data_IF_680387657814
#
_entry.id   IF_680387657814
#
_cell.length_a   1.000
_cell.length_b   1.000
_cell.length_c   1.000
_cell.angle_alpha   90.00
_cell.angle_beta   90.00
_cell.angle_gamma   90.00
#
_symmetry.space_group_name_H-M   'P 1'
#
loop_
_entity.id
_entity.type
_entity.pdbx_description
1 polymer ?
#
# COMPACT_ATOMS: atom_id res chain seq x y z
N UNK A 1 20.26 38.80 5.03
CA UNK A 1 18.33 38.27 5.54
C UNK A 1 18.66 37.53 4.04
N UNK A 2 18.11 36.50 4.09
CA UNK A 2 17.68 35.34 3.63
C UNK A 2 15.92 35.68 3.73
N UNK A 3 15.27 36.55 2.90
CA UNK A 3 13.94 35.58 3.06
C UNK A 3 13.66 33.99 2.35
N UNK A 4 12.90 33.66 3.24
CA UNK A 4 12.62 31.96 2.70
C UNK A 4 11.73 32.46 1.51
N UNK A 5 11.40 31.85 0.57
CA UNK A 5 11.38 31.87 -1.29
C UNK A 5 9.84 30.97 -0.65
N UNK A 6 8.56 31.08 0.05
CA UNK A 6 7.98 30.70 0.27
C UNK A 6 6.73 30.22 -0.82
N UNK A 7 7.71 29.72 -2.04
CA UNK A 7 6.85 28.70 -3.09
C UNK A 7 5.75 28.06 -2.57
N UNK A 8 4.76 28.18 -1.33
CA UNK A 8 3.42 27.31 -1.24
C UNK A 8 3.20 27.31 -2.92
N UNK A 9 3.72 25.89 -3.88
CA UNK A 9 2.92 25.39 -4.79
C UNK A 9 1.60 25.28 -4.08
N UNK A 10 0.17 25.54 -4.87
CA UNK A 10 -0.73 25.28 -4.23
C UNK A 10 -1.00 23.92 -4.73
N UNK A 11 -0.97 22.73 -3.44
CA UNK A 11 -1.62 22.20 -3.64
C UNK A 11 -2.69 21.08 -4.52
N UNK A 12 -2.66 20.51 -5.71
CA UNK A 12 -3.58 20.08 -6.56
C UNK A 12 -4.34 19.27 -6.07
N UNK A 13 -5.44 19.05 -5.42
CA UNK A 13 -6.31 17.76 -5.66
C UNK A 13 -6.91 17.68 -6.75
N UNK A 14 -7.48 16.27 -7.17
CA UNK A 14 -8.70 15.73 -7.75
C UNK A 14 -9.17 14.85 -7.16
N UNK A 15 -9.38 14.39 -5.72
CA UNK A 15 -10.61 13.73 -5.41
C UNK A 15 -11.43 14.27 -4.86
N UNK A 16 -11.08 15.28 -4.74
CA UNK A 16 -13.09 15.88 -4.09
C UNK A 16 -13.85 16.36 -5.64
N UNK A 17 -13.44 16.62 -6.44
CA UNK A 17 -14.54 16.79 -6.68
C UNK A 17 -14.26 16.24 -8.74
N UNK A 18 -13.28 15.34 -9.53
CA UNK A 18 -13.03 14.69 -10.47
C UNK A 18 -11.82 15.34 -11.04
N UNK A 19 -12.24 17.12 -10.92
CA UNK A 19 -11.04 18.21 -11.31
C UNK A 19 -9.96 18.63 -10.70
N UNK A 20 -9.31 19.18 -10.98
CA UNK A 20 -7.90 19.55 -10.70
C UNK A 20 -8.55 21.14 -9.75
N UNK A 21 -8.12 20.84 -8.56
CA UNK A 21 -8.53 22.01 -8.06
C UNK A 21 -7.43 22.26 -6.97
N UNK A 22 -7.32 23.46 -6.44
CA UNK A 22 -6.37 23.83 -5.53
C UNK A 22 -7.74 23.29 -4.31
N UNK A 23 -6.55 23.00 -2.97
CA UNK A 23 -6.83 22.16 -1.96
C UNK A 23 -7.53 23.24 -1.08
N UNK A 24 -6.88 24.44 -0.98
CA UNK A 24 -7.66 25.75 -0.38
C UNK A 24 -9.21 25.78 -1.04
N UNK A 25 -9.86 25.76 -2.17
CA UNK A 25 -11.20 25.91 -2.86
C UNK A 25 -12.40 24.79 -2.50
N UNK A 26 -11.64 23.84 -1.71
CA UNK A 26 -12.39 22.39 -1.37
C UNK A 26 -12.65 22.94 0.14
N UNK A 27 -14.25 22.24 -0.23
CA UNK A 27 -14.97 22.63 1.18
C UNK A 27 -15.07 21.14 2.02
N UNK A 28 -14.55 20.26 1.37
CA UNK A 28 -14.31 18.74 2.34
C UNK A 28 -12.98 19.17 2.62
N UNK A 29 -12.57 18.39 4.00
CA UNK A 29 -11.53 17.84 4.18
C UNK A 29 -10.75 16.77 3.82
N UNK A 30 -9.61 17.51 3.20
CA UNK A 30 -9.01 16.45 2.12
C UNK A 30 -7.27 16.08 3.03
N UNK A 31 -6.82 15.05 2.95
CA UNK A 31 -5.03 14.88 3.80
C UNK A 31 -4.55 14.97 1.97
N UNK A 32 -3.58 15.10 1.91
CA UNK A 32 -3.18 15.38 0.38
C UNK A 32 -1.26 14.12 1.32
N UNK A 33 -0.97 13.53 1.08
CA UNK A 33 0.75 12.73 0.93
C UNK A 33 1.18 13.10 0.07
N UNK A 34 2.11 13.96 -0.06
CA UNK A 34 3.11 14.10 -1.32
C UNK A 34 4.02 12.93 -1.51
N UNK A 35 4.62 13.08 -2.77
CA UNK A 35 5.96 12.02 -2.76
C UNK A 35 7.41 12.34 -2.00
N UNK A 36 7.07 13.26 -1.36
CA UNK A 36 8.39 13.60 -0.48
C UNK A 36 7.69 13.31 1.17
N UNK A 37 6.67 13.30 1.56
CA UNK A 37 6.03 12.61 2.64
C UNK A 37 6.34 11.00 2.15
N UNK A 38 6.05 10.35 1.12
CA UNK A 38 6.25 8.77 0.93
C UNK A 38 8.00 8.96 1.46
N UNK A 39 8.62 9.52 0.82
CA UNK A 39 10.05 9.76 0.56
C UNK A 39 10.86 9.55 2.01
N UNK A 40 9.81 10.67 2.68
CA UNK A 40 10.57 10.52 4.51
C UNK A 40 10.08 9.69 5.48
N UNK A 41 8.59 9.25 4.91
CA UNK A 41 7.89 8.06 5.71
C UNK A 41 8.43 6.84 5.75
N UNK A 42 9.21 6.90 4.48
CA UNK A 42 9.70 5.33 4.02
C UNK A 42 8.96 4.21 4.48
N UNK A 43 8.16 3.92 4.22
CA UNK A 43 6.96 3.05 4.43
C UNK A 43 7.12 1.61 4.20
N UNK A 44 6.89 0.53 4.83
CA UNK A 44 6.86 -1.00 4.36
C UNK A 44 5.76 -1.33 3.51
N UNK A 45 4.60 -0.62 3.79
CA UNK A 45 3.57 -1.01 2.95
C UNK A 45 2.65 -0.03 2.74
N UNK A 46 1.86 0.56 1.98
CA UNK A 46 0.87 1.01 1.08
C UNK A 46 0.21 1.28 2.77
N UNK A 47 -0.32 0.58 3.43
CA UNK A 47 -1.01 0.47 4.94
C UNK A 47 -0.62 0.79 6.12
N UNK A 48 0.83 1.13 5.59
CA UNK A 48 1.93 2.24 6.71
C UNK A 48 1.92 3.64 6.48
N UNK A 49 1.64 4.19 4.66
CA UNK A 49 1.97 5.03 4.50
C UNK A 49 0.11 5.61 5.12
N UNK A 50 -0.54 5.08 5.00
CA UNK A 50 -1.84 5.34 4.97
C UNK A 50 -1.80 5.71 6.65
N UNK A 51 -1.41 4.88 7.63
CA UNK A 51 -1.29 4.93 8.70
C UNK A 51 -0.70 6.51 9.07
N UNK A 52 0.75 6.51 8.86
CA UNK A 52 1.38 7.95 8.62
C UNK A 52 0.44 9.26 8.64
N UNK A 53 -0.35 9.51 7.77
CA UNK A 53 -1.58 10.73 7.83
C UNK A 53 -1.82 10.99 9.05
N UNK A 54 -1.81 9.99 10.59
CA UNK A 54 -2.65 10.49 11.64
C UNK A 54 -4.02 10.32 11.67
N UNK A 55 -4.67 10.18 10.59
CA UNK A 55 -6.32 10.40 9.99
C UNK A 55 -6.76 8.91 9.90
N UNK A 56 -6.44 8.10 9.12
CA UNK A 56 -6.67 6.82 9.03
C UNK A 56 -6.21 5.66 9.72
N UNK A 57 -6.53 5.14 10.46
CA UNK A 57 -6.42 3.98 11.25
C UNK A 57 -6.83 2.50 10.68
N UNK A 58 -5.33 1.43 10.79
CA UNK A 58 -5.20 0.58 10.29
C UNK A 58 -5.29 -0.64 11.14
N UNK A 59 -6.58 -1.42 10.77
CA UNK A 59 -6.54 -2.18 11.25
C UNK A 59 -5.79 -4.31 10.86
N UNK A 60 -4.69 -4.25 11.33
CA UNK A 60 -4.15 -5.37 11.07
C UNK A 60 -4.21 -6.13 12.12
N UNK A 61 -3.94 -7.64 11.54
CA UNK A 61 -4.25 -8.99 11.69
C UNK A 61 -3.00 -9.95 11.62
N UNK A 62 -2.31 -9.15 11.29
CA UNK A 62 -0.89 -9.75 10.27
C UNK A 62 -0.02 -8.52 9.98
N UNK A 63 1.16 -9.10 9.79
CA UNK A 63 2.15 -8.33 9.04
C UNK A 63 1.83 -7.73 7.41
N UNK A 64 1.50 -9.34 6.85
CA UNK A 64 1.05 -8.87 5.19
C UNK A 64 -0.41 -8.63 5.43
N UNK A 65 -0.94 -7.29 6.03
CA UNK A 65 -2.50 -6.88 5.86
C UNK A 65 -2.76 -5.50 6.13
N UNK A 66 -3.82 -4.49 5.86
CA UNK A 66 -4.24 -3.23 6.63
C UNK A 66 -5.41 -3.63 5.73
N UNK A 67 -6.26 -3.07 6.92
CA UNK A 67 -7.69 -2.23 6.67
C UNK A 67 -7.93 -1.07 6.75
N UNK A 68 -7.92 -0.45 5.82
CA UNK A 68 -8.10 1.13 6.54
C UNK A 68 -9.44 1.71 7.19
N UNK A 69 -9.60 2.45 7.91
CA UNK A 69 -10.71 2.65 8.53
C UNK A 69 -10.45 4.05 8.91
N UNK A 70 -11.50 5.24 8.51
CA UNK A 70 -11.78 6.58 8.58
C UNK A 70 -12.73 6.80 9.62
N UNK A 71 -12.56 7.31 10.94
CA UNK A 71 -14.01 7.60 11.67
C UNK A 71 -14.98 6.44 12.03
N UNK A 72 -14.57 5.20 12.37
CA UNK A 72 -14.55 4.11 12.94
C UNK A 72 -15.60 3.33 11.27
N UNK A 73 -15.36 4.03 10.15
CA UNK A 73 -16.13 3.67 8.72
C UNK A 73 -14.91 2.65 8.41
N UNK A 74 -15.35 1.70 7.68
CA UNK A 74 -14.36 0.36 6.96
C UNK A 74 -15.10 -0.35 5.85
N UNK A 75 -14.38 -1.13 5.19
CA UNK A 75 -14.30 -2.18 3.93
C UNK A 75 -15.72 -1.22 2.60
N UNK A 76 -16.53 -1.41 2.84
CA UNK A 76 -17.31 -1.24 1.88
C UNK A 76 -18.10 0.40 1.72
N UNK A 77 -17.88 0.89 3.26
CA UNK A 77 -18.18 2.36 3.43
C UNK A 77 -16.91 3.56 2.90
N UNK A 78 -15.77 2.92 2.66
CA UNK A 78 -14.68 3.38 2.39
C UNK A 78 -14.68 3.07 0.57
N UNK A 79 -14.05 4.34 -0.55
CA UNK A 79 -13.91 3.54 -1.50
C UNK A 79 -12.01 3.83 -1.43
N UNK A 80 -11.76 3.05 -2.20
CA UNK A 80 -10.02 2.56 -2.54
C UNK A 80 -10.25 3.23 -3.85
N UNK A 81 -9.63 3.67 -4.65
CA UNK A 81 -8.90 3.98 -6.08
C UNK A 81 -7.54 4.19 -6.11
N UNK A 82 -6.75 3.38 -7.40
CA UNK A 82 -5.50 3.67 -7.91
C UNK A 82 -5.74 4.91 -9.54
N UNK A 83 -5.31 5.69 -9.57
CA UNK A 83 -5.21 6.31 -10.99
C UNK A 83 -6.83 6.45 -11.58
N UNK A 84 -7.68 6.59 -10.61
CA UNK A 84 -9.30 6.50 -11.05
C UNK A 84 -9.46 5.49 -11.20
N UNK A 85 -9.31 4.13 -11.35
CA UNK A 85 -9.72 2.96 -11.11
C UNK A 85 -10.20 2.34 -9.90
N UNK A 86 -11.48 2.00 -9.49
CA UNK A 86 -11.67 1.73 -8.01
C UNK A 86 -11.42 0.27 -7.62
N UNK A 87 -10.89 0.17 -6.61
CA UNK A 87 -10.50 -1.79 -5.97
C UNK A 87 -11.67 -2.16 -5.38
N UNK A 88 -12.55 -1.40 -5.17
CA UNK A 88 -13.83 -1.90 -4.59
C UNK A 88 -14.05 -3.76 -5.39
N UNK A 89 -13.77 -4.53 -4.89
CA UNK A 89 -13.68 -5.86 -5.47
C UNK A 89 -14.68 -6.74 -4.78
N UNK A 90 -14.95 -7.37 -4.95
CA UNK A 90 -16.14 -8.78 -3.90
C UNK A 90 -15.70 -9.34 -3.13
N UNK A 91 -14.36 -9.34 -3.09
CA UNK A 91 -13.65 -10.09 -2.15
C UNK A 91 -13.70 -8.85 -0.91
N UNK A 92 -14.61 -9.40 0.10
CA UNK A 92 -14.78 -8.88 1.82
C UNK A 92 -14.82 -10.01 2.54
N UNK A 93 -13.50 -9.86 3.23
CA UNK A 93 -14.07 -10.82 4.55
C UNK A 93 -14.42 -10.15 5.27
N UNK A 94 -15.65 -10.31 6.02
CA UNK A 94 -16.51 -10.22 7.42
C UNK A 94 -16.37 -8.21 7.26
N UNK A 95 -16.32 -7.93 5.78
CA UNK A 95 -16.21 -6.39 5.53
C UNK A 95 -14.73 -5.76 5.78
N UNK A 96 -13.66 -6.44 5.07
CA UNK A 96 -12.51 -5.83 5.85
C UNK A 96 -11.62 -5.56 4.37
N UNK A 97 -11.56 -5.05 3.77
CA UNK A 97 -10.59 -4.82 2.42
C UNK A 97 -9.05 -4.98 3.04
N UNK A 98 -8.49 -5.97 2.40
CA UNK A 98 -7.10 -6.21 2.98
C UNK A 98 -6.07 -5.73 1.80
N UNK A 99 -6.55 -5.68 0.54
CA UNK A 99 -6.14 -5.16 -0.95
C UNK A 99 -4.91 -3.84 -0.96
N UNK A 100 -4.97 -3.09 0.47
CA UNK A 100 -4.19 -1.87 0.11
C UNK A 100 -3.00 -1.99 0.32
N UNK A 101 -2.06 -2.95 0.81
CA UNK A 101 -0.90 -3.81 0.36
C UNK A 101 -0.38 -3.89 -0.45
N UNK A 102 -1.68 -4.55 -1.98
CA UNK A 102 -1.30 -4.57 -3.09
C UNK A 102 -0.79 -3.50 -3.82
N UNK A 103 -0.72 -2.00 -3.46
CA UNK A 103 -0.51 -1.18 -3.88
C UNK A 103 1.02 -0.92 -3.43
N UNK A 104 1.78 -0.78 -4.36
CA UNK A 104 3.37 -0.75 -4.19
C UNK A 104 3.90 1.21 -3.58
N UNK A 105 4.37 0.90 -2.65
CA UNK A 105 4.49 2.23 -2.15
C UNK A 105 5.49 3.22 -2.74
N UNK A 106 6.70 2.70 -3.02
CA UNK A 106 7.60 2.76 -4.41
C UNK A 106 6.91 3.61 -5.89
N UNK A 107 6.22 2.91 -5.78
CA UNK A 107 5.02 3.73 -7.33
C UNK A 107 3.87 4.79 -6.38
N UNK A 108 3.85 5.44 -5.59
CA UNK A 108 3.17 6.20 -5.67
C UNK A 108 3.54 7.65 -5.49
N UNK A 109 3.10 8.43 -6.46
CA UNK A 109 3.11 9.47 -6.65
C UNK A 109 2.84 10.93 -5.27
N UNK A 110 1.63 10.26 -5.05
CA UNK A 110 0.49 10.95 -4.48
C UNK A 110 -0.16 10.72 -3.36
N UNK A 111 -1.02 10.31 -2.52
CA UNK A 111 -2.38 9.65 -2.32
C UNK A 111 -3.07 11.06 -1.78
N UNK A 112 -4.28 10.99 -1.66
CA UNK A 112 -5.52 12.06 -1.35
C UNK A 112 -6.48 11.21 -0.69
N UNK A 113 -6.77 11.52 1.02
CA UNK A 113 -7.69 11.09 1.57
C UNK A 113 -8.73 12.08 2.03
N UNK A 114 -9.93 11.79 1.31
CA UNK A 114 -10.98 12.86 1.71
C UNK A 114 -12.17 12.45 2.62
N UNK A 115 -11.91 13.01 3.74
CA UNK A 115 -12.08 12.79 5.12
C UNK A 115 -14.16 13.21 5.44
N UNK A 116 -15.20 12.20 5.10
CA UNK A 116 -16.22 12.49 5.31
C UNK A 116 -16.58 11.76 3.85
N UNK A 117 -18.34 12.26 3.68
CA UNK A 117 -19.06 11.66 2.36
C UNK A 117 -18.90 11.64 1.19
N UNK A 118 -18.38 10.94 0.54
CA UNK A 118 -17.57 11.53 -0.87
C UNK A 118 -18.89 10.71 -1.89
N UNK A 119 -19.82 10.30 -1.41
CA UNK A 119 -20.77 10.03 -1.86
C UNK A 119 -21.44 9.77 -3.44
N UNK A 120 -21.35 11.21 -3.48
CA UNK A 120 -22.08 12.00 -4.74
C UNK A 120 -21.00 11.81 -5.82
N UNK A 121 -19.58 11.87 -5.46
CA UNK A 121 -18.78 11.19 -6.67
C UNK A 121 -18.02 10.56 -6.91
N UNK A 122 -18.47 9.08 -6.07
CA UNK A 122 -17.82 8.06 -5.71
C UNK A 122 -18.65 6.45 -5.83
N UNK A 123 -19.69 7.45 -5.39
CA UNK A 123 -20.91 6.24 -5.09
C UNK A 123 -21.09 5.76 -3.45
N UNK A 124 -21.95 4.84 -3.47
CA UNK A 124 -22.53 4.32 -2.43
C UNK A 124 -21.72 4.09 -1.47
N UNK A 125 -20.22 3.25 -1.51
CA UNK A 125 -19.25 3.09 -1.08
C UNK A 125 -17.84 4.34 -0.63
N UNK A 126 -18.52 5.16 -0.88
CA UNK A 126 -17.29 6.60 -0.20
C UNK A 126 -18.00 7.26 1.24
N UNK A 127 -19.63 6.24 2.11
CA UNK A 127 -20.20 6.95 2.80
C UNK A 127 -18.92 7.90 4.06
N UNK A 128 -18.10 6.94 4.63
CA UNK A 128 -17.27 7.43 5.51
C UNK A 128 -15.95 7.90 5.26
N UNK A 129 -15.68 8.09 3.36
CA UNK A 129 -14.70 8.50 2.87
C UNK A 129 -13.65 7.79 1.29
N UNK A 130 -13.04 8.45 0.61
CA UNK A 130 -12.82 8.05 -0.84
C UNK A 130 -10.77 8.10 -0.22
N UNK A 131 -10.19 7.40 -0.57
CA UNK A 131 -8.66 7.13 -0.98
C UNK A 131 -7.99 6.95 -2.22
N UNK A 132 -7.42 7.85 -2.73
CA UNK A 132 -6.87 7.42 -4.12
C UNK A 132 -5.46 7.70 -4.30
N UNK A 133 -5.24 6.40 -4.77
CA UNK A 133 -3.82 6.43 -5.24
C UNK A 133 -3.27 7.33 -6.46
N UNK A 134 -2.53 8.48 -6.77
CA UNK A 134 -1.97 8.70 -7.98
C UNK A 134 -0.80 7.72 -8.06
N UNK A 135 -0.25 7.15 -9.26
CA UNK A 135 0.82 6.51 -9.35
C UNK A 135 1.92 7.59 -10.13
N UNK A 136 2.95 7.08 -10.10
CA UNK A 136 4.37 7.62 -10.94
C UNK A 136 3.53 7.77 -12.24
N UNK A 137 3.80 8.77 -13.05
CA UNK A 137 3.59 8.79 -14.47
C UNK A 137 4.94 8.96 -15.41
N UNK A 138 4.51 8.53 -16.63
CA UNK A 138 5.94 8.69 -17.35
C UNK A 138 5.99 10.28 -18.30
N UNK A 139 7.31 10.54 -18.09
CA UNK A 139 7.78 11.87 -18.14
C UNK A 139 8.07 11.87 -19.81
N UNK A 140 7.73 12.73 -20.57
CA UNK A 140 7.90 13.12 -22.19
C UNK A 140 9.15 13.73 -22.13
N UNK A 141 10.25 13.99 -22.73
CA UNK A 141 11.52 14.48 -23.59
C UNK A 141 10.80 16.01 -23.36
N UNK A 142 11.51 16.61 -23.00
CA UNK A 142 11.45 18.33 -23.31
C UNK A 142 12.80 19.09 -24.60
N UNK A 143 13.43 18.37 -25.10
CA UNK A 143 14.20 18.27 -26.07
C UNK A 143 13.97 17.00 -26.83
N UNK A 144 14.88 17.72 -28.39
CA UNK A 144 15.10 16.35 -29.36
C UNK A 144 16.01 14.82 -28.80
N UNK A 145 16.26 14.90 -27.71
CA UNK A 145 17.40 14.31 -27.16
C UNK A 145 16.57 13.44 -26.32
N UNK A 146 16.61 11.91 -25.64
CA UNK A 146 15.98 10.96 -25.13
C UNK A 146 16.30 10.75 -23.98
N UNK A 147 15.28 11.46 -22.81
CA UNK A 147 15.04 11.82 -21.78
C UNK A 147 15.52 10.58 -20.59
N UNK A 148 16.11 10.27 -19.96
CA UNK A 148 16.66 8.65 -19.28
C UNK A 148 16.09 9.57 -17.78
N UNK A 149 15.85 8.26 -16.87
CA UNK A 149 15.55 8.66 -15.54
C UNK A 149 15.62 7.48 -15.49
N UNK A 150 16.43 7.06 -14.27
CA UNK A 150 16.65 5.61 -13.39
C UNK A 150 16.77 5.84 -11.64
N UNK A 151 15.98 5.57 -11.09
CA UNK A 151 15.76 5.28 -9.62
C UNK A 151 16.13 3.48 -9.05
N UNK A 152 16.66 4.04 -8.37
CA UNK A 152 17.01 2.30 -7.05
C UNK A 152 16.95 2.62 -6.20
N UNK A 153 15.84 1.79 -4.79
CA UNK A 153 16.35 2.03 -3.53
C UNK A 153 16.68 0.48 -2.67
N UNK A 154 16.84 0.62 -1.97
CA UNK A 154 17.51 -0.80 -1.37
C UNK A 154 16.86 -0.81 0.21
N UNK A 155 16.28 -1.27 0.94
CA UNK A 155 16.16 -1.30 2.03
C UNK A 155 16.43 -2.58 3.18
N UNK A 156 16.49 -2.19 4.20
CA UNK A 156 16.54 -3.15 4.86
C UNK A 156 15.85 -3.08 6.84
N UNK A 157 15.33 -3.91 7.07
CA UNK A 157 14.80 -3.53 8.45
C UNK A 157 15.14 -4.32 9.73
N UNK A 158 15.17 -4.20 11.06
CA UNK A 158 16.10 -5.05 11.87
C UNK A 158 14.26 -5.64 12.22
N UNK A 159 13.47 -5.24 12.38
CA UNK A 159 12.41 -5.75 13.13
C UNK A 159 11.46 -6.99 12.63
N UNK A 160 11.67 -7.73 10.85
CA UNK A 160 11.19 -8.51 10.34
C UNK A 160 12.62 -8.53 9.42
N UNK A 161 13.61 -8.41 9.82
CA UNK A 161 14.89 -8.77 8.84
C UNK A 161 14.18 -8.40 7.29
N UNK A 162 13.53 -7.03 7.23
CA UNK A 162 13.28 -7.03 5.90
C UNK A 162 14.33 -7.14 4.79
N UNK A 163 13.98 -7.05 3.74
CA UNK A 163 15.08 -7.25 2.52
C UNK A 163 14.43 -6.76 1.33
N UNK A 164 14.06 -5.47 1.27
CA UNK A 164 13.47 -4.90 -0.30
C UNK A 164 14.58 -4.17 -0.90
N UNK A 165 14.29 -4.57 -2.72
CA UNK A 165 14.58 -3.66 -3.65
C UNK A 165 13.83 -3.19 -4.28
N UNK A 166 14.15 -2.09 -4.77
CA UNK A 166 12.85 -1.07 -5.89
C UNK A 166 14.14 -0.92 -7.09
N UNK A 167 13.60 -0.51 -8.18
CA UNK A 167 13.91 -0.14 -8.96
C UNK A 167 13.11 0.22 -10.50
N UNK A 168 12.98 1.28 -10.66
CA UNK A 168 12.14 2.08 -11.65
C UNK A 168 13.00 2.87 -12.74
N UNK A 169 12.60 2.90 -14.10
CA UNK A 169 13.54 3.74 -14.98
C UNK A 169 11.79 4.22 -16.25
N UNK A 170 12.12 5.47 -16.38
CA UNK A 170 11.66 6.37 -17.74
C UNK A 170 12.44 6.65 -18.74
N UNK A 171 12.07 6.31 -19.72
CA UNK A 171 12.31 6.45 -21.27
C UNK A 171 11.32 7.66 -21.82
N UNK A 172 11.69 8.88 -22.09
CA UNK A 172 10.90 9.83 -22.82
C UNK A 172 11.36 10.00 -23.97
N UNK A 173 10.64 10.34 -24.98
CA UNK A 173 11.15 10.71 -26.15
C UNK A 173 9.68 12.11 -26.43
N UNK A 174 10.00 12.80 -27.40
CA UNK A 174 8.70 13.74 -27.91
C UNK A 174 7.37 13.78 -27.25
N UNK A 175 7.47 12.50 -27.94
CA UNK A 175 5.94 12.06 -28.44
C UNK A 175 5.20 10.75 -27.45
N UNK A 176 6.30 10.35 -27.06
CA UNK A 176 6.34 8.65 -26.18
C UNK A 176 6.90 8.82 -25.15
N UNK A 177 6.16 8.24 -24.44
CA UNK A 177 7.25 7.49 -23.07
C UNK A 177 7.32 6.60 -22.22
N UNK A 178 7.97 6.36 -21.81
CA UNK A 178 7.70 4.92 -20.86
C UNK A 178 8.32 4.94 -19.46
N UNK A 179 7.59 4.58 -18.26
CA UNK A 179 8.00 3.98 -16.86
C UNK A 179 7.98 2.37 -17.25
N UNK A 180 9.06 2.06 -16.41
CA UNK A 180 8.53 0.68 -16.01
C UNK A 180 9.58 0.54 -14.26
N UNK A 181 8.81 0.02 -13.47
CA UNK A 181 9.32 -0.14 -11.99
C UNK A 181 9.19 -1.87 -11.72
N UNK A 182 9.93 -2.54 -10.82
CA UNK A 182 9.77 -3.80 -10.19
C UNK A 182 9.94 -3.36 -8.52
N UNK A 183 9.44 -4.12 -7.86
CA UNK A 183 9.49 -4.41 -6.43
C UNK A 183 9.94 -5.60 -6.04
N UNK A 184 10.40 -6.13 -4.96
CA UNK A 184 10.59 -6.99 -4.39
C UNK A 184 10.80 -7.20 -2.75
N UNK A 185 10.10 -7.62 -1.90
CA UNK A 185 9.91 -7.56 -0.53
C UNK A 185 10.10 -8.52 0.05
N UNK A 186 11.06 -9.15 0.36
CA UNK A 186 11.03 -9.93 1.67
C UNK A 186 10.59 -9.84 3.37
N UNK A 187 9.91 -10.24 3.98
CA UNK A 187 10.15 -10.07 5.19
C UNK A 187 9.82 -11.03 5.84
N UNK A 188 10.85 -11.59 6.77
CA UNK A 188 10.75 -12.40 8.23
C UNK A 188 9.87 -12.29 8.81
N UNK A 189 10.07 -12.92 9.70
CA UNK A 189 9.23 -13.03 11.34
C UNK A 189 9.56 -12.05 12.25
N UNK A 190 8.58 -10.90 12.66
CA UNK A 190 8.22 -10.15 13.21
C UNK A 190 9.02 -10.45 14.31
N UNK A 191 10.04 -9.72 14.71
CA UNK A 191 10.51 -8.94 16.37
C UNK A 191 9.92 -8.15 17.02
N UNK A 192 9.40 -8.38 18.07
CA UNK A 192 8.87 -6.85 19.22
C UNK A 192 10.15 -6.51 19.64
N UNK A 193 10.29 -5.01 19.80
CA UNK A 193 11.27 -4.46 20.65
C UNK A 193 11.55 -5.20 22.55
N UNK A 194 12.45 -4.96 22.61
CA UNK A 194 13.07 -5.76 24.33
C UNK A 194 12.55 -5.28 25.42
N UNK A 195 11.93 -3.97 25.05
CA UNK A 195 11.03 -3.21 26.54
C UNK A 195 9.50 -3.12 25.78
N UNK A 196 8.88 -4.46 25.54
CA UNK A 196 7.62 -3.99 24.97
C UNK A 196 6.92 -5.06 26.21
N UNK A 197 5.41 -4.95 26.47
CA UNK A 197 5.00 -5.59 27.68
C UNK A 197 5.36 -7.17 26.90
N UNK A 198 4.89 -7.52 28.42
CA UNK A 198 5.13 -9.03 28.91
C UNK A 198 4.10 -9.56 27.42
N UNK A 199 2.98 -9.81 27.38
CA UNK A 199 1.91 -10.32 26.58
C UNK A 199 1.88 -10.20 25.72
N UNK A 200 2.93 -9.60 24.76
CA UNK A 200 3.40 -9.98 23.25
C UNK A 200 4.41 -10.88 23.34
N UNK A 201 4.77 -11.52 24.78
CA UNK A 201 5.98 -13.03 24.61
C UNK A 201 5.24 -14.12 24.09
N UNK A 202 5.90 -14.58 23.23
CA UNK A 202 5.30 -16.09 22.45
C UNK A 202 6.46 -17.23 22.56
N UNK A 203 6.33 -17.51 24.05
CA UNK A 203 7.25 -18.74 24.27
C UNK A 203 6.89 -19.78 23.69
N UNK A 204 5.62 -20.03 22.71
CA UNK A 204 5.58 -21.19 22.07
C UNK A 204 5.16 -20.80 20.85
N UNK A 205 5.05 -21.93 19.81
CA UNK A 205 4.12 -22.37 18.22
C UNK A 205 4.09 -23.29 18.34
N UNK A 206 3.18 -23.10 17.07
CA UNK A 206 2.82 -24.62 16.65
C UNK A 206 3.12 -24.46 14.97
N UNK A 207 3.74 -25.63 14.67
CA UNK A 207 4.11 -25.60 13.15
C UNK A 207 3.44 -27.21 12.60
N UNK A 208 2.99 -27.03 11.74
CA UNK A 208 2.63 -28.44 11.04
C UNK A 208 3.79 -28.92 10.10
N UNK A 209 4.22 -30.62 10.92
CA UNK A 209 4.85 -31.57 10.52
C UNK A 209 4.44 -32.87 10.39
N UNK A 210 4.37 -33.25 9.06
CA UNK A 210 4.02 -34.35 7.95
C UNK A 210 2.60 -34.35 8.42
N UNK A 211 2.21 -33.29 8.30
CA UNK A 211 0.23 -32.77 8.43
C UNK A 211 -0.44 -33.35 9.90
N UNK A 212 0.40 -33.13 10.75
CA UNK A 212 -0.05 -32.71 12.40
C UNK A 212 0.63 -31.87 12.66
N UNK A 213 -0.52 -30.90 13.70
CA UNK A 213 0.07 -29.56 14.30
C UNK A 213 0.56 -30.11 15.24
N UNK A 214 1.89 -29.60 15.68
CA UNK A 214 3.36 -29.58 16.74
C UNK A 214 3.25 -28.70 17.25
N UNK A 215 2.91 -28.96 18.91
CA UNK A 215 3.72 -27.50 19.46
C UNK A 215 5.58 -27.51 19.60
N UNK A 216 6.04 -26.22 19.23
CA UNK A 216 7.47 -25.92 19.53
C UNK A 216 8.03 -24.53 20.72
N UNK A 217 8.67 -25.20 21.35
CA UNK A 217 8.97 -24.00 22.49
C UNK A 217 10.02 -22.79 21.09
N UNK A 218 9.68 -21.58 21.51
CA UNK A 218 10.21 -20.71 20.90
C UNK A 218 11.52 -19.57 21.52
N UNK A 219 12.68 -20.17 20.86
CA UNK A 219 13.90 -20.07 21.46
C UNK A 219 14.09 -18.64 21.69
N UNK A 220 13.72 -17.46 21.08
CA UNK A 220 13.16 -16.12 21.34
C UNK A 220 11.95 -15.78 21.29
N UNK A 221 11.55 -15.48 22.99
CA UNK A 221 9.68 -15.34 22.63
C UNK A 221 9.00 -14.00 21.92
N UNK A 222 10.33 -13.04 22.03
CA UNK A 222 9.93 -11.66 21.14
C UNK A 222 9.56 -11.75 19.66
N UNK A 223 9.88 -13.38 19.40
CA UNK A 223 9.85 -13.40 17.60
C UNK A 223 8.58 -14.15 17.38
N UNK A 224 7.45 -13.19 16.37
CA UNK A 224 6.04 -13.78 16.36
C UNK A 224 6.24 -14.81 15.37
N UNK A 225 6.23 -15.85 15.68
CA UNK A 225 6.71 -17.03 14.60
C UNK A 225 5.97 -16.99 13.53
N UNK A 226 5.85 -17.30 12.34
CA UNK A 226 4.86 -17.49 10.91
C UNK A 226 4.39 -16.21 10.97
N UNK A 227 4.51 -14.76 10.70
CA UNK A 227 4.29 -13.53 10.29
C UNK A 227 4.96 -13.52 8.92
N UNK A 228 5.87 -13.66 8.35
CA UNK A 228 6.80 -13.17 7.40
C UNK A 228 6.35 -13.85 5.92
N UNK A 229 6.02 -12.95 5.03
CA UNK A 229 5.71 -13.08 3.55
C UNK A 229 6.58 -12.61 2.83
N UNK A 230 6.51 -12.65 0.87
CA UNK A 230 6.95 -12.10 0.24
C UNK A 230 5.88 -11.33 -0.60
N UNK A 231 6.65 -10.13 -1.53
CA UNK A 231 5.40 -9.73 -2.21
C UNK A 231 6.61 -9.03 -3.59
N UNK A 232 6.00 -9.44 -4.63
CA UNK A 232 6.77 -8.55 -5.94
C UNK A 232 5.40 -7.85 -6.36
N UNK A 233 6.01 -6.66 -7.39
CA UNK A 233 5.08 -5.50 -7.67
C UNK A 233 5.90 -5.39 -8.64
N UNK A 234 5.33 -5.16 -10.02
CA UNK A 234 5.60 -4.76 -11.18
C UNK A 234 4.41 -3.33 -11.77
N UNK A 235 5.44 -1.94 -12.21
CA UNK A 235 4.06 -1.39 -13.02
C UNK A 235 4.85 -0.92 -14.63
N UNK A 236 3.54 -1.20 -15.25
CA UNK A 236 4.93 -0.34 -16.69
C UNK A 236 3.18 0.94 -16.68
N UNK A 237 3.98 2.01 -17.48
CA UNK A 237 2.82 2.67 -17.98
C UNK A 237 3.62 3.40 -19.42
N UNK A 238 2.42 3.39 -20.29
CA UNK A 238 3.05 4.63 -21.62
C UNK A 238 2.36 5.89 -21.84
N UNK A 239 2.83 6.80 -22.43
CA UNK A 239 2.45 7.83 -22.43
C UNK A 239 2.53 7.67 -23.83
N UNK A 240 1.69 8.40 -24.84
CA UNK A 240 1.89 8.88 -26.32
C UNK A 240 0.72 9.93 -25.99
N UNK A 241 1.66 11.47 -26.99
CA UNK A 241 1.11 12.47 -27.68
C UNK A 241 0.62 12.75 -28.76
N UNK A 242 -0.39 12.92 -29.11
CA UNK A 242 -0.73 13.37 -30.95
C UNK A 242 -0.82 15.07 -30.42
N UNK A 243 -0.71 15.77 -31.95
CA UNK A 243 -1.31 16.77 -32.11
C UNK A 243 -2.50 17.15 -30.90
N UNK A 244 -3.54 16.43 -30.42
CA UNK A 244 -4.74 16.74 -30.14
C UNK A 244 -4.99 15.95 -28.89
N UNK A 245 -4.44 14.87 -28.80
CA UNK A 245 -4.88 13.90 -27.77
C UNK A 245 -3.61 13.29 -26.80
N UNK A 246 -3.65 13.17 -26.00
CA UNK A 246 -2.87 11.84 -24.97
C UNK A 246 -3.11 10.94 -24.73
N UNK A 247 -2.70 9.71 -25.15
CA UNK A 247 -3.12 8.35 -23.90
C UNK A 247 -2.40 7.87 -23.42
N UNK A 248 -3.05 7.51 -22.01
CA UNK A 248 -2.17 7.19 -20.95
C UNK A 248 -2.80 5.40 -20.61
N UNK A 249 -1.49 4.70 -20.66
CA UNK A 249 -1.47 3.07 -20.44
C UNK A 249 -1.01 2.78 -19.62
N UNK A 250 -1.48 2.05 -18.29
CA UNK A 250 -0.94 2.00 -17.43
C UNK A 250 -1.66 0.39 -17.02
N UNK A 251 -0.24 -0.60 -16.39
CA UNK A 251 -0.87 -2.08 -15.85
C UNK A 251 0.20 -2.03 -14.62
N UNK A 252 -0.90 -2.41 -13.97
CA UNK A 252 -0.38 -2.77 -12.24
C UNK A 252 -0.29 -4.40 -12.12
N UNK A 253 1.01 -5.21 -11.43
CA UNK A 253 0.76 -6.30 -10.96
C UNK A 253 1.31 -6.20 -9.47
N UNK A 254 0.69 -7.19 -8.90
CA UNK A 254 1.18 -7.30 -7.37
C UNK A 254 0.67 -9.04 -7.46
N UNK A 255 1.83 -10.06 -6.29
CA UNK A 255 2.19 -10.70 -6.03
C UNK A 255 2.47 -11.25 -5.51
N UNK A 256 2.09 -12.05 -4.12
CA UNK A 256 2.37 -12.31 -2.44
C UNK A 256 2.65 -14.06 -2.22
N UNK A 257 3.55 -14.38 -1.43
CA UNK A 257 3.39 -15.41 -1.08
C UNK A 257 2.48 -16.05 -0.35
N UNK A 258 2.16 -17.11 0.61
CA UNK A 258 1.00 -17.43 1.44
C UNK A 258 1.11 -16.07 2.68
N UNK A 259 0.26 -15.27 3.35
CA UNK A 259 0.01 -14.48 3.84
C UNK A 259 -0.46 -15.34 5.51
N UNK A 260 0.47 -15.55 6.56
CA UNK A 260 0.16 -16.03 7.32
C UNK A 260 -1.38 -15.24 8.47
N UNK A 261 -2.11 -15.90 8.88
CA UNK A 261 -3.20 -15.28 9.51
C UNK A 261 -2.40 -15.43 11.07
N UNK A 262 -1.52 -14.55 11.44
CA UNK A 262 -1.15 -14.11 13.01
C UNK A 262 -1.80 -14.57 13.82
N UNK A 263 -2.83 -13.76 13.87
CA UNK A 263 -4.35 -13.53 14.89
C UNK A 263 -5.05 -14.58 15.53
N UNK A 264 -4.94 -15.85 14.09
CA UNK A 264 -5.34 -17.14 14.28
C UNK A 264 -4.04 -18.15 14.79
N UNK A 265 -2.72 -18.06 14.91
CA UNK A 265 -1.84 -18.95 15.12
C UNK A 265 -1.58 -18.91 16.29
N UNK A 266 -2.00 -17.59 17.17
CA UNK A 266 -1.52 -17.68 18.50
C UNK A 266 -3.16 -17.82 19.29
N UNK A 267 -4.00 -18.48 18.83
CA UNK A 267 -5.30 -18.63 19.23
C UNK A 267 -4.96 -20.13 20.45
N UNK A 268 -4.90 -20.12 21.43
CA UNK A 268 -5.54 -21.35 22.32
C UNK A 268 -6.88 -21.94 22.05
N UNK A 269 -7.00 -22.95 22.18
CA UNK A 269 -8.06 -24.27 22.30
C UNK A 269 -9.03 -23.78 23.65
N UNK A 270 -9.79 -23.48 24.04
CA UNK A 270 -10.06 -23.29 25.09
C UNK A 270 -10.87 -24.56 26.20
N UNK A 271 -10.87 -26.07 24.82
CA UNK A 271 -11.29 -26.79 26.07
C UNK A 271 -9.68 -27.73 26.60
N UNK A 272 -8.52 -27.43 25.48
CA UNK A 272 -6.99 -28.23 25.66
C UNK A 272 -6.00 -27.17 26.38
N UNK A 273 -6.29 -26.09 26.34
CA UNK A 273 -5.29 -24.90 26.75
C UNK A 273 -3.94 -24.89 25.94
N UNK A 274 -4.32 -25.48 24.70
CA UNK A 274 -2.59 -25.15 23.51
C UNK A 274 -3.29 -24.62 22.82
N UNK A 275 -2.53 -24.48 21.89
CA UNK A 275 -2.56 -23.87 20.52
C UNK A 275 -3.07 -24.29 19.62
N UNK A 276 -3.75 -23.90 18.50
CA UNK A 276 -4.57 -24.96 18.24
C UNK A 276 -4.45 -24.77 16.40
N UNK A 277 -3.70 -24.28 15.96
CA UNK A 277 -3.63 -23.95 14.07
C UNK A 277 -1.74 -23.96 14.27
N UNK A 278 -1.57 -24.88 13.52
CA UNK A 278 0.09 -25.28 12.91
C UNK A 278 -0.52 -24.12 11.25
N UNK A 279 -1.21 -24.09 10.89
CA UNK A 279 -1.28 -23.33 9.67
C UNK A 279 -2.38 -22.77 9.35
N UNK A 280 -2.21 -21.72 9.13
CA UNK A 280 -3.56 -20.33 8.69
C UNK A 280 -2.76 -19.57 7.95
N UNK A 281 -3.43 -19.21 6.73
CA UNK A 281 -2.85 -17.76 5.76
C UNK A 281 -4.29 -17.70 5.05
N UNK A 282 -3.59 -16.25 4.34
CA UNK A 282 -4.26 -15.86 3.05
C UNK A 282 -3.33 -16.29 2.23
N UNK A 283 -3.62 -15.92 0.66
CA UNK A 283 -2.88 -16.20 -0.43
C UNK A 283 -2.74 -17.33 -1.12
N UNK A 284 -1.90 -17.52 -2.28
CA UNK A 284 -1.55 -16.12 -2.39
C UNK A 284 -1.90 -15.33 -3.12
N UNK A 285 -1.88 -14.05 -2.61
CA UNK A 285 -2.48 -12.80 -3.06
C UNK A 285 -2.03 -12.18 -4.50
N UNK A 286 -2.72 -11.97 -5.77
CA UNK A 286 -2.64 -12.13 -6.94
C UNK A 286 -3.22 -10.90 -7.63
N UNK A 287 -3.09 -9.28 -7.88
CA UNK A 287 -3.67 -8.22 -8.36
C UNK A 287 -3.31 -8.15 -9.80
N UNK A 288 -4.24 -7.36 -10.70
CA UNK A 288 -3.96 -6.94 -11.50
C UNK A 288 -4.67 -5.56 -12.08
N UNK A 289 -4.45 -4.80 -12.08
CA UNK A 289 -4.87 -3.68 -12.75
C UNK A 289 -4.37 -2.89 -13.86
N UNK A 290 -5.60 -3.03 -15.15
CA UNK A 290 -4.83 -2.60 -16.22
C UNK A 290 -6.12 -0.85 -16.65
N UNK A 291 -5.17 -0.01 -16.85
CA UNK A 291 -5.89 1.32 -17.20
C UNK A 291 -5.64 2.50 -17.85
N UNK A 292 -6.52 3.05 -18.87
CA UNK A 292 -6.18 3.63 -19.68
C UNK A 292 -7.25 4.76 -19.77
N UNK A 293 -6.72 5.76 -20.24
CA UNK A 293 -7.26 7.67 -20.33
C UNK A 293 -7.05 8.40 -21.81
N UNK A 294 -7.55 8.74 -22.07
CA UNK A 294 -8.00 9.34 -23.08
C UNK A 294 -8.00 11.19 -22.89
N UNK A 295 -7.21 11.82 -22.85
CA UNK A 295 -7.32 13.08 -22.71
C UNK A 295 -7.16 14.37 -23.99
#
# INVERSE_FOLDING_TARGET
>A
MLKPDSNNLDEIVISASKFSQNLKEISQRVIFISTEDVVLSNPQTSADLLSSSGNVYIQKSQLGGGSPMIRGFSTNRLTLSVDGVRLNNAIFRGGNIQNVISIDPFNIQNTEIVLGSSSVIYGSDAIGGAMNFQTKKAVFSESDSIFFKLNSTSRNSSANKEKTAHIDFNIGFENFASLTSFSFSDFDDLKMGANGPSDYLRPEYVQQVDGQDVIFSNSDPRIQKHTGYSQFNFMQKFLLKTDKTEYDLGVHYSSTSNIPRYDRLIRYNNDTNELHYGEWYYGPQKWLLINSRIT
#
